data_IF_406632033494
#
_entry.id   IF_406632033494
#
_cell.length_a   1.000
_cell.length_b   1.000
_cell.length_c   1.000
_cell.angle_alpha   90.00
_cell.angle_beta   90.00
_cell.angle_gamma   90.00
#
_symmetry.space_group_name_H-M   'P 1'
#
loop_
_entity.id
_entity.type
_entity.pdbx_description
1 polymer ?
#
# COMPACT_ATOMS: atom_id res chain seq x y z
N UNK A 1 -15.02 6.22 24.73
CA UNK A 1 -15.14 6.66 23.30
C UNK A 1 -15.46 8.07 23.37
N UNK A 2 -15.07 9.16 23.68
CA UNK A 2 -15.55 10.22 23.32
C UNK A 2 -16.39 10.61 22.03
N UNK A 3 -17.22 11.88 21.43
CA UNK A 3 -17.68 12.36 20.48
C UNK A 3 -16.34 13.32 20.20
N UNK A 4 -15.17 13.47 20.54
CA UNK A 4 -14.90 14.02 20.17
C UNK A 4 -13.46 12.98 19.44
N UNK A 5 -13.15 11.73 20.09
CA UNK A 5 -12.55 10.53 19.20
C UNK A 5 -13.69 10.23 17.85
N UNK A 6 -14.44 10.49 17.57
CA UNK A 6 -14.99 10.17 16.68
C UNK A 6 -15.01 11.35 15.58
N UNK A 7 -15.26 12.31 15.70
CA UNK A 7 -14.84 13.44 14.89
C UNK A 7 -13.45 13.41 14.66
N UNK A 8 -12.32 13.53 15.60
CA UNK A 8 -11.29 13.14 14.75
C UNK A 8 -10.63 12.10 14.04
N UNK A 9 -11.17 10.80 14.49
CA UNK A 9 -11.16 9.63 13.43
C UNK A 9 -12.09 10.07 12.33
N UNK A 10 -13.21 10.78 12.25
CA UNK A 10 -13.57 11.14 10.29
C UNK A 10 -12.71 12.36 9.72
N UNK A 11 -12.08 13.16 10.46
CA UNK A 11 -11.23 14.18 10.20
C UNK A 11 -10.20 13.41 9.70
N UNK A 12 -9.49 12.94 10.17
CA UNK A 12 -8.37 11.88 10.02
C UNK A 12 -8.53 10.79 8.50
N UNK A 13 -9.41 10.36 8.59
CA UNK A 13 -10.12 9.51 7.39
C UNK A 13 -10.28 10.70 5.99
N UNK A 14 -11.13 11.52 6.21
CA UNK A 14 -10.85 12.17 5.69
C UNK A 14 -10.23 13.04 5.16
N UNK A 15 -9.03 13.79 5.81
CA UNK A 15 -7.75 13.74 5.42
C UNK A 15 -6.38 12.96 4.49
N UNK A 16 -6.54 11.86 5.33
CA UNK A 16 -6.33 10.84 4.69
C UNK A 16 -6.13 10.42 3.22
N UNK A 17 -7.65 10.29 2.75
CA UNK A 17 -8.88 10.16 1.72
C UNK A 17 -7.97 11.61 0.59
N UNK A 18 -8.48 12.52 1.34
CA UNK A 18 -8.37 13.30 0.52
C UNK A 18 -6.31 14.10 -0.02
N UNK A 19 -5.41 12.94 0.26
CA UNK A 19 -4.22 13.16 0.46
C UNK A 19 -4.23 11.86 -0.97
N UNK A 20 -4.60 10.77 -0.65
CA UNK A 20 -4.89 9.57 -1.64
C UNK A 20 -5.53 9.88 -3.23
N UNK A 21 -6.27 10.93 -2.33
CA UNK A 21 -6.95 11.33 -4.26
C UNK A 21 -6.12 12.30 -4.81
N UNK A 22 -5.60 13.05 -3.84
CA UNK A 22 -4.57 14.39 -4.41
C UNK A 22 -3.12 13.04 -4.82
N UNK A 23 -2.68 12.38 -3.89
CA UNK A 23 -1.47 11.22 -4.77
C UNK A 23 -2.02 10.77 -5.99
N UNK A 24 -2.78 10.50 -5.71
CA UNK A 24 -3.59 10.06 -7.20
C UNK A 24 -3.47 10.25 -8.55
N UNK A 25 -4.43 12.20 -7.77
CA UNK A 25 -4.62 12.81 -9.31
C UNK A 25 -3.45 13.13 -9.85
N UNK A 26 -2.59 13.82 -8.87
CA UNK A 26 -1.29 14.15 -8.86
C UNK A 26 0.02 13.68 -9.66
N UNK A 27 -0.23 12.73 -9.75
CA UNK A 27 -0.03 11.34 -10.68
C UNK A 27 1.82 11.28 -9.97
N UNK A 28 2.39 11.68 -9.14
CA UNK A 28 3.38 11.29 -8.54
C UNK A 28 4.02 9.95 -9.06
N UNK A 29 4.87 9.89 -10.13
CA UNK A 29 5.51 8.98 -10.01
C UNK A 29 6.26 8.39 -10.05
N UNK A 30 6.70 8.72 -8.26
CA UNK A 30 6.93 8.19 -7.17
C UNK A 30 6.49 6.82 -6.95
N UNK A 31 5.21 7.12 -6.79
CA UNK A 31 4.12 6.06 -6.38
C UNK A 31 3.83 5.02 -6.80
N UNK A 32 3.73 5.00 -8.37
CA UNK A 32 3.92 4.08 -9.54
C UNK A 32 4.91 3.09 -9.37
N UNK A 33 6.12 3.57 -8.90
CA UNK A 33 7.58 3.00 -9.63
C UNK A 33 7.90 2.61 -8.19
N UNK A 34 7.31 3.17 -6.80
CA UNK A 34 7.33 2.21 -5.82
C UNK A 34 6.76 0.84 -5.46
N UNK A 35 5.40 1.32 -6.25
CA UNK A 35 4.28 0.11 -5.98
C UNK A 35 4.98 -0.92 -7.28
N UNK A 36 5.83 -0.75 -8.43
CA UNK A 36 6.07 -1.47 -8.96
C UNK A 36 7.45 -2.23 -8.87
N UNK A 37 8.01 -1.59 -8.16
CA UNK A 37 9.02 -2.36 -7.39
C UNK A 37 8.95 -3.10 -6.15
N UNK A 38 7.65 -2.59 -5.47
CA UNK A 38 7.27 -3.71 -4.36
C UNK A 38 6.70 -4.90 -4.58
N UNK A 39 5.75 -4.91 -6.04
CA UNK A 39 5.14 -5.97 -6.68
C UNK A 39 6.19 -6.90 -7.77
N UNK A 40 7.41 -6.16 -8.15
CA UNK A 40 8.25 -6.95 -8.69
C UNK A 40 9.05 -7.72 -7.40
N UNK A 41 9.38 -7.04 -6.40
CA UNK A 41 9.94 -8.17 -5.41
C UNK A 41 9.15 -9.21 -4.46
N UNK A 42 7.94 -8.67 -4.80
CA UNK A 42 6.72 -9.58 -4.14
C UNK A 42 6.71 -11.03 -4.68
N UNK A 43 6.67 -11.03 -6.55
CA UNK A 43 6.64 -11.82 -7.22
C UNK A 43 8.02 -12.69 -7.36
N UNK A 44 8.89 -12.34 -7.30
CA UNK A 44 10.88 -12.53 -7.33
C UNK A 44 10.70 -13.74 -5.87
N UNK A 45 9.86 -13.17 -4.98
CA UNK A 45 9.68 -13.84 -3.49
C UNK A 45 8.55 -15.04 -3.65
N UNK A 46 7.84 -14.94 -4.50
CA UNK A 46 6.85 -16.08 -4.35
C UNK A 46 7.25 -17.04 -5.28
N UNK A 47 8.06 -16.67 -6.25
CA UNK A 47 9.13 -17.55 -6.95
C UNK A 47 9.67 -17.91 -6.51
N UNK A 48 10.92 -17.78 -5.86
CA UNK A 48 11.73 -17.97 -4.71
C UNK A 48 11.45 -19.53 -3.79
N UNK A 49 10.23 -18.93 -3.57
CA UNK A 49 9.46 -20.08 -1.64
C UNK A 49 9.03 -20.82 -3.03
N UNK A 50 8.05 -20.79 -4.25
CA UNK A 50 7.22 -22.07 -4.59
C UNK A 50 8.79 -22.70 -5.34
N UNK A 51 9.99 -22.22 -5.84
CA UNK A 51 10.98 -23.26 -6.22
C UNK A 51 11.32 -24.02 -4.84
N UNK A 52 11.55 -23.05 -3.73
CA UNK A 52 12.31 -23.98 -2.74
C UNK A 52 11.29 -24.73 -2.33
N UNK A 53 10.26 -24.64 -2.05
CA UNK A 53 9.11 -25.59 -1.79
C UNK A 53 8.98 -26.65 -2.86
N UNK A 54 8.70 -26.93 -3.75
CA UNK A 54 9.37 -27.75 -5.49
C UNK A 54 10.23 -28.51 -4.80
N UNK A 55 11.81 -27.84 -4.58
CA UNK A 55 12.86 -28.85 -3.93
C UNK A 55 12.52 -29.31 -2.57
N UNK A 56 11.89 -28.51 -1.72
CA UNK A 56 11.57 -29.20 -0.63
C UNK A 56 10.81 -30.58 -0.24
N UNK A 57 10.44 -31.30 -0.99
CA UNK A 57 9.32 -32.37 -1.41
C UNK A 57 10.65 -33.69 -2.42
#
# INVERSE_FOLDING_TARGET
MSAADKARNKLQNLGGKAKEALGNASGDARYRDEGRGDQAKANLKDAGEKIKDAFRK
#
